data_IF_979029318031
#
_entry.id   IF_979029318031
#
_cell.length_a   1.000
_cell.length_b   1.000
_cell.length_c   1.000
_cell.angle_alpha   90.00
_cell.angle_beta   90.00
_cell.angle_gamma   90.00
#
_symmetry.space_group_name_H-M   'P 1'
#
loop_
_entity.id
_entity.type
_entity.pdbx_description
1 polymer ?
#
# COMPACT_ATOMS: atom_id res chain seq x y z
N UNK A 1 1.87 15.20 -6.32
CA UNK A 1 2.74 14.61 -7.53
C UNK A 1 2.44 14.11 -8.57
N UNK A 2 3.04 13.79 -9.90
CA UNK A 2 2.44 13.40 -11.01
C UNK A 2 2.21 12.35 -11.36
N UNK A 3 1.81 11.12 -10.01
CA UNK A 3 0.74 10.11 -10.22
C UNK A 3 -0.38 10.88 -9.77
N UNK A 4 -1.13 10.91 -10.32
CA UNK A 4 -2.72 11.26 -9.44
C UNK A 4 -3.07 9.94 -8.88
N UNK A 5 -2.59 8.72 -8.94
CA UNK A 5 -4.11 7.25 -8.28
C UNK A 5 -4.74 6.89 -9.64
N UNK A 6 -5.91 6.17 -8.77
CA UNK A 6 -7.13 6.04 -9.18
C UNK A 6 -7.37 7.72 -9.76
N UNK A 7 -8.74 8.02 -10.09
CA UNK A 7 -9.37 9.00 -10.33
C UNK A 7 -10.97 8.80 -10.41
N UNK A 8 -11.85 9.20 -9.41
CA UNK A 8 -13.16 9.03 -9.77
C UNK A 8 -13.88 9.97 -10.53
N UNK A 9 -15.52 9.34 -10.59
CA UNK A 9 -15.93 9.82 -11.61
C UNK A 9 -16.24 11.63 -11.43
N UNK A 10 -16.34 11.83 -10.29
CA UNK A 10 -16.24 13.41 -9.99
C UNK A 10 -15.13 14.31 -10.03
N UNK A 11 -13.97 13.47 -10.72
CA UNK A 11 -12.60 13.92 -10.90
C UNK A 11 -11.59 14.52 -9.22
N UNK A 12 -11.92 13.88 -8.57
CA UNK A 12 -11.13 13.13 -7.11
C UNK A 12 -10.29 12.51 -7.30
N UNK A 13 -8.97 13.10 -7.50
CA UNK A 13 -7.77 12.04 -7.70
C UNK A 13 -7.07 11.63 -6.06
N UNK A 14 -7.18 10.16 -6.02
CA UNK A 14 -6.78 9.15 -4.83
C UNK A 14 -5.04 10.19 -4.53
N UNK A 15 -4.20 10.38 -4.84
CA UNK A 15 -3.73 10.52 -3.91
C UNK A 15 -4.00 12.12 -3.43
N UNK A 16 -4.88 12.36 -3.52
CA UNK A 16 -5.67 13.77 -2.50
C UNK A 16 -5.90 13.25 -1.52
N UNK A 17 -6.90 12.27 -1.90
CA UNK A 17 -7.77 11.90 -0.42
C UNK A 17 -6.73 11.09 0.43
N UNK A 18 -5.99 10.08 0.10
CA UNK A 18 -5.30 8.99 0.94
C UNK A 18 -4.15 10.25 1.50
N UNK A 19 -3.27 11.04 1.41
CA UNK A 19 -2.75 12.32 1.73
C UNK A 19 -3.54 12.68 3.31
N UNK A 20 -4.73 13.00 2.67
CA UNK A 20 -5.51 13.68 4.02
C UNK A 20 -5.79 12.59 4.83
N UNK A 21 -6.07 11.26 4.62
CA UNK A 21 -6.29 10.33 5.16
C UNK A 21 -4.91 10.01 5.94
N UNK A 22 -3.84 9.87 5.61
CA UNK A 22 -2.72 9.38 6.42
C UNK A 22 -2.19 10.32 7.39
N UNK A 23 -2.18 11.97 6.78
CA UNK A 23 -2.16 13.06 7.99
C UNK A 23 -2.65 12.93 9.33
N UNK A 24 -4.60 12.76 8.88
CA UNK A 24 -5.26 12.64 10.00
C UNK A 24 -4.53 11.37 10.60
N UNK A 25 -4.34 10.35 10.44
CA UNK A 25 -4.19 8.81 11.29
C UNK A 25 -2.91 9.09 11.73
N UNK A 26 -1.73 9.60 11.20
CA UNK A 26 -0.68 10.39 12.03
C UNK A 26 -1.31 11.47 13.03
N UNK A 27 -1.47 12.07 12.80
CA UNK A 27 -2.40 12.78 14.08
C UNK A 27 -2.54 12.24 15.01
N UNK A 28 -3.47 11.40 14.77
CA UNK A 28 -4.47 10.29 15.82
C UNK A 28 -3.57 9.18 16.24
N UNK A 29 -2.76 8.77 15.75
CA UNK A 29 -1.79 8.13 16.17
C UNK A 29 -0.68 8.81 17.44
N UNK A 30 -0.41 9.96 17.06
CA UNK A 30 0.88 10.90 18.04
C UNK A 30 0.18 11.17 18.98
N UNK A 31 -1.87 11.55 19.25
CA UNK A 31 -2.49 12.17 20.04
C UNK A 31 -2.56 10.84 21.09
N UNK A 32 -2.71 9.65 20.41
CA UNK A 32 -3.16 8.70 21.15
C UNK A 32 -1.95 7.79 21.73
N UNK A 33 -0.87 7.43 21.19
CA UNK A 33 0.51 7.13 21.13
C UNK A 33 1.30 8.09 21.06
N UNK A 34 1.84 8.97 22.33
CA UNK A 34 2.73 9.94 22.10
C UNK A 34 3.94 9.18 22.26
N UNK A 35 4.51 7.94 22.39
CA UNK A 35 5.50 7.35 22.28
C UNK A 35 5.87 6.67 20.73
N UNK A 36 5.25 6.75 20.13
CA UNK A 36 4.91 6.65 18.83
C UNK A 36 5.94 7.31 18.02
N UNK A 37 6.69 7.16 17.05
CA UNK A 37 7.08 8.16 16.03
C UNK A 37 6.78 7.94 14.62
N UNK A 38 5.89 9.04 14.31
CA UNK A 38 5.67 9.02 12.98
C UNK A 38 6.38 9.83 12.09
N UNK A 39 6.57 9.01 11.08
CA UNK A 39 7.24 9.48 9.82
C UNK A 39 6.36 9.26 8.14
N UNK A 40 6.61 10.27 7.90
CA UNK A 40 5.83 10.44 6.06
C UNK A 40 6.82 10.72 5.31
N UNK A 41 6.21 9.23 4.06
CA UNK A 41 6.84 9.65 3.14
C UNK A 41 6.71 10.83 2.29
N UNK A 42 5.62 11.50 2.40
CA UNK A 42 4.94 12.67 2.03
C UNK A 42 4.36 13.54 2.87
N UNK A 43 4.40 14.69 2.97
CA UNK A 43 3.38 15.53 3.37
C UNK A 43 2.63 16.64 2.71
N UNK A 44 2.94 16.56 1.16
CA UNK A 44 2.39 17.66 0.36
C UNK A 44 1.97 16.85 -0.48
N UNK A 45 1.94 17.72 -1.72
CA UNK A 45 1.93 16.92 -3.20
C UNK A 45 2.87 17.05 -3.97
N UNK A 46 3.71 15.96 -3.43
CA UNK A 46 5.46 15.59 -4.11
C UNK A 46 4.95 14.22 -4.64
N UNK A 47 6.08 13.68 -5.36
CA UNK A 47 6.20 12.44 -5.93
C UNK A 47 7.16 11.95 -5.61
N UNK A 48 7.14 10.69 -5.04
CA UNK A 48 8.20 9.90 -4.67
C UNK A 48 7.62 8.49 -4.89
N UNK A 49 8.48 8.00 -5.66
CA UNK A 49 8.87 6.50 -6.17
C UNK A 49 8.91 5.12 -5.34
N UNK A 50 8.43 4.14 -5.23
CA UNK A 50 7.75 3.32 -4.84
C UNK A 50 9.33 2.48 -3.82
N UNK A 51 10.44 2.12 -4.64
CA UNK A 51 11.79 1.88 -3.93
C UNK A 51 11.90 3.21 -3.15
N UNK A 52 12.05 4.25 -3.10
CA UNK A 52 12.06 5.47 -2.17
C UNK A 52 11.24 5.62 -1.21
N UNK A 53 10.26 4.93 -1.38
CA UNK A 53 9.23 4.92 0.12
C UNK A 53 9.84 3.79 1.27
N UNK A 54 9.90 2.70 0.11
CA UNK A 54 10.59 1.53 0.92
C UNK A 54 11.72 1.87 1.94
N UNK A 55 12.54 2.46 0.90
CA UNK A 55 13.86 3.02 1.32
C UNK A 55 13.71 3.46 2.65
N UNK A 56 13.09 4.64 2.90
CA UNK A 56 13.00 5.76 4.01
C UNK A 56 12.42 4.76 5.06
N UNK A 57 11.52 3.89 5.17
CA UNK A 57 11.02 2.89 6.22
C UNK A 57 12.37 2.21 6.19
N UNK A 58 13.32 1.44 5.72
CA UNK A 58 14.07 0.51 5.87
C UNK A 58 15.63 1.73 6.85
N UNK A 59 15.78 2.53 6.23
CA UNK A 59 17.29 3.55 6.89
C UNK A 59 16.51 4.39 8.19
N UNK A 60 15.35 3.97 8.62
CA UNK A 60 15.03 4.58 9.79
C UNK A 60 14.77 3.14 10.70
N UNK A 61 14.58 2.09 10.39
CA UNK A 61 14.72 1.20 11.09
C UNK A 61 12.48 1.14 11.37
N UNK A 62 11.80 1.35 10.54
CA UNK A 62 10.43 1.39 11.07
C UNK A 62 9.97 -0.12 11.42
N UNK A 63 9.40 -0.20 12.50
CA UNK A 63 8.87 -1.16 13.05
C UNK A 63 7.50 -1.68 12.33
N UNK A 64 6.92 -0.71 11.49
CA UNK A 64 5.32 -0.91 10.91
C UNK A 64 5.67 0.38 9.86
N UNK A 65 4.97 -0.13 8.88
CA UNK A 65 4.71 0.06 7.39
C UNK A 65 3.49 0.30 7.03
N UNK A 66 3.04 1.21 6.69
CA UNK A 66 1.28 1.86 6.40
C UNK A 66 1.38 2.07 4.89
N UNK A 67 1.07 1.45 3.80
CA UNK A 67 0.56 2.51 2.79
C UNK A 67 -1.71 2.36 2.35
N UNK A 68 -2.04 3.53 1.87
CA UNK A 68 -3.35 3.86 2.35
C UNK A 68 -3.39 3.95 0.62
N UNK A 69 -4.41 3.86 0.12
CA UNK A 69 -5.10 3.39 -1.38
C UNK A 69 -6.59 3.60 -1.59
N UNK A 70 -7.04 4.12 -2.21
CA UNK A 70 -8.38 4.46 -2.83
C UNK A 70 -8.49 3.63 -4.07
N UNK A 71 -8.29 2.90 -3.96
CA UNK A 71 -8.50 1.75 -5.30
C UNK A 71 -9.85 2.00 -5.94
N UNK A 72 -10.12 2.33 -7.44
CA UNK A 72 -11.09 2.68 -8.09
C UNK A 72 -11.39 0.70 -9.04
N UNK A 73 -12.67 0.97 -9.51
CA UNK A 73 -13.05 -0.31 -9.98
C UNK A 73 -14.33 0.56 -11.20
N UNK A 74 -14.38 0.18 -12.03
CA UNK A 74 -15.55 0.33 -13.02
C UNK A 74 -16.64 0.09 -11.86
N UNK A 75 -17.36 -0.89 -11.42
CA UNK A 75 -18.15 -1.11 -10.94
C UNK A 75 -19.29 -0.09 -9.89
N UNK A 76 -19.71 0.19 -10.07
CA UNK A 76 -20.40 1.39 -9.03
C UNK A 76 -21.17 0.39 -8.03
N UNK A 77 -21.10 -0.91 -8.03
CA UNK A 77 -21.60 -1.40 -6.95
C UNK A 77 -20.61 -2.20 -6.12
N UNK A 78 -18.95 -1.95 -6.44
CA UNK A 78 -18.05 -2.33 -5.77
C UNK A 78 -17.55 -1.37 -4.86
N UNK A 79 -17.26 -1.58 -3.24
CA UNK A 79 -17.66 -0.19 -2.09
C UNK A 79 -17.18 -1.17 -0.89
N UNK A 80 -16.44 -0.71 -0.26
CA UNK A 80 -16.04 -1.89 0.92
C UNK A 80 -14.71 -1.65 1.44
N UNK A 81 -14.24 -2.07 2.30
CA UNK A 81 -12.88 -1.94 2.90
C UNK A 81 -12.22 -3.23 2.91
N UNK A 82 -11.26 -3.06 2.33
CA UNK A 82 -9.82 -4.42 2.39
C UNK A 82 -9.06 -4.10 2.99
N UNK A 83 -8.17 -5.07 3.52
CA UNK A 83 -6.96 -5.17 4.47
C UNK A 83 -5.38 -5.57 3.46
N UNK A 84 -4.79 -5.42 2.81
CA UNK A 84 -3.37 -5.99 1.91
C UNK A 84 -2.67 -6.16 3.02
N UNK A 85 -2.02 -6.98 2.63
CA UNK A 85 -0.44 -7.36 3.46
C UNK A 85 0.55 -8.15 2.39
N UNK A 86 1.93 -8.07 2.62
CA UNK A 86 2.75 -8.19 1.16
C UNK A 86 2.39 -9.74 1.48
N UNK A 87 2.55 -10.40 0.61
CA UNK A 87 2.53 -11.95 0.17
C UNK A 87 2.13 -12.29 -1.36
N UNK A 88 2.01 -14.07 -1.31
CA UNK A 88 1.68 -14.36 -2.72
C UNK A 88 0.51 -14.25 -3.16
N UNK A 89 0.25 -13.56 -3.78
CA UNK A 89 -1.28 -13.65 -4.57
C UNK A 89 -1.86 -14.99 -4.67
N UNK A 90 -3.01 -14.71 -4.47
CA UNK A 90 -4.27 -15.87 -3.99
C UNK A 90 -5.24 -16.10 -5.39
N UNK A 91 -4.91 -14.84 -5.92
CA UNK A 91 -5.93 -14.67 -7.23
C UNK A 91 -5.93 -13.92 -7.99
N UNK A 92 -6.52 -14.15 -9.11
CA UNK A 92 -5.85 -13.15 -10.66
C UNK A 92 -5.96 -11.60 -10.36
N UNK A 93 -7.48 -11.46 -9.48
CA UNK A 93 -7.84 -10.63 -8.75
C UNK A 93 -6.53 -9.27 -8.34
N UNK A 94 -6.33 -10.20 -6.92
CA UNK A 94 -4.92 -9.99 -6.34
C UNK A 94 -4.03 -9.19 -6.77
N UNK A 95 -3.53 -10.21 -8.13
CA UNK A 95 -2.35 -9.78 -8.83
C UNK A 95 -2.47 -8.79 -9.66
N UNK A 96 -3.46 -8.72 -10.37
CA UNK A 96 -3.87 -7.19 -11.33
C UNK A 96 -3.89 -5.82 -10.21
N UNK A 97 -4.72 -6.20 -8.85
CA UNK A 97 -4.07 -4.71 -7.86
C UNK A 97 -3.16 -4.88 -8.13
N UNK A 98 -1.88 -5.93 -7.36
CA UNK A 98 -0.70 -5.49 -7.32
C UNK A 98 -0.06 -5.18 -8.74
N UNK A 99 -0.30 -5.15 -9.97
CA UNK A 99 0.19 -4.60 -11.37
C UNK A 99 -0.20 -3.10 -11.61
N UNK A 100 -1.75 -3.22 -10.99
CA UNK A 100 -2.01 -1.50 -11.21
C UNK A 100 -1.05 -0.79 -10.11
N UNK A 101 -1.10 -1.41 -8.59
CA UNK A 101 -0.46 -0.39 -8.04
C UNK A 101 1.34 -0.22 -7.99
N UNK A 102 1.88 -1.59 -8.78
CA UNK A 102 3.23 -1.44 -9.25
C UNK A 102 3.43 -0.75 -10.53
N UNK A 103 2.57 -0.47 -11.21
CA UNK A 103 2.56 0.27 -12.54
C UNK A 103 3.10 2.32 -12.31
N UNK A 104 3.01 2.44 -11.00
CA UNK A 104 3.43 3.74 -10.74
C UNK A 104 5.34 3.90 -10.94
N UNK A 105 6.01 2.19 -10.93
CA UNK A 105 7.37 2.48 -11.42
C UNK A 105 7.69 3.00 -12.68
N UNK A 106 6.75 2.89 -14.26
CA UNK A 106 7.16 4.08 -14.59
C UNK A 106 6.70 4.78 -15.04
N UNK A 107 6.82 5.70 -14.08
CA UNK A 107 6.75 7.04 -13.62
C UNK A 107 7.89 7.20 -13.20
N UNK A 108 8.95 6.22 -12.51
CA UNK A 108 9.96 6.57 -11.96
C UNK A 108 11.06 7.18 -12.94
N UNK A 109 12.23 7.96 -12.60
CA UNK A 109 13.46 8.12 -13.30
C UNK A 109 14.42 7.01 -13.22
N UNK A 110 14.77 6.58 -13.88
CA UNK A 110 15.96 5.81 -14.17
C UNK A 110 15.42 4.18 -13.35
N UNK A 111 13.52 4.18 -13.60
CA UNK A 111 13.34 2.57 -13.40
C UNK A 111 13.70 1.63 -14.02
N UNK A 112 14.66 1.37 -14.77
CA UNK A 112 15.47 0.23 -15.39
C UNK A 112 16.68 0.25 -14.61
N UNK A 113 17.05 0.71 -14.37
CA UNK A 113 18.09 0.57 -12.96
C UNK A 113 17.44 0.42 -11.64
N UNK A 114 16.91 0.78 -11.33
CA UNK A 114 16.45 0.76 -9.86
C UNK A 114 15.23 -0.50 -10.20
N UNK A 115 15.36 -1.10 -10.93
CA UNK A 115 14.47 -2.07 -11.13
C UNK A 115 14.24 -3.47 -12.03
N UNK A 116 15.84 -3.74 -11.90
CA UNK A 116 16.55 -4.25 -13.15
C UNK A 116 16.14 -5.84 -13.04
N UNK A 117 16.13 -6.14 -11.78
CA UNK A 117 15.08 -7.49 -11.71
C UNK A 117 14.26 -8.08 -11.35
N UNK A 118 13.15 -6.83 -11.77
CA UNK A 118 11.76 -6.92 -11.55
C UNK A 118 10.84 -6.14 -12.72
N UNK A 119 10.32 -6.93 -13.64
CA UNK A 119 9.16 -6.98 -14.97
C UNK A 119 7.76 -7.09 -14.08
N UNK A 120 6.74 -5.67 -13.71
CA UNK A 120 5.74 -5.22 -13.29
C UNK A 120 4.68 -6.47 -14.56
N UNK A 121 4.77 -6.39 -15.83
CA UNK A 121 4.10 -7.29 -16.44
C UNK A 121 4.27 -8.87 -16.33
N UNK A 122 5.18 -9.45 -15.72
CA UNK A 122 5.92 -10.61 -15.39
C UNK A 122 5.22 -11.22 -14.48
N UNK A 123 4.00 -12.29 -13.91
CA UNK A 123 3.49 -13.21 -13.33
C UNK A 123 4.74 -13.37 -11.98
N UNK A 124 5.71 -14.01 -12.23
CA UNK A 124 6.72 -14.77 -11.69
C UNK A 124 7.41 -13.87 -10.89
N UNK A 125 7.54 -12.34 -11.53
CA UNK A 125 8.47 -11.62 -10.29
C UNK A 125 7.53 -11.51 -9.51
N UNK A 126 6.35 -11.52 -9.33
CA UNK A 126 5.61 -11.19 -8.41
C UNK A 126 5.96 -12.50 -7.41
N UNK A 127 5.77 -13.57 -7.78
CA UNK A 127 6.35 -15.01 -7.18
C UNK A 127 7.21 -14.43 -6.35
N UNK A 128 8.48 -14.47 -6.85
CA UNK A 128 9.91 -14.19 -6.58
C UNK A 128 9.78 -13.08 -5.38
N UNK A 129 9.47 -12.15 -5.73
CA UNK A 129 8.97 -10.83 -4.63
C UNK A 129 8.57 -11.55 -3.12
N UNK A 130 7.53 -11.96 -3.18
CA UNK A 130 7.05 -12.75 -1.90
C UNK A 130 6.92 -13.78 -1.21
N UNK A 131 8.18 -14.01 -2.15
CA UNK A 131 9.04 -15.02 -1.25
C UNK A 131 9.89 -15.02 -0.40
N UNK A 132 10.51 -13.33 -0.81
CA UNK A 132 11.66 -12.53 0.38
C UNK A 132 11.09 -12.69 1.47
N UNK A 133 9.77 -12.88 1.64
CA UNK A 133 9.17 -11.88 3.02
C UNK A 133 8.54 -12.23 4.39
N UNK A 134 8.79 -13.67 4.43
CA UNK A 134 7.89 -14.47 5.19
C UNK A 134 7.89 -13.92 6.86
N UNK A 135 9.29 -13.18 7.30
CA UNK A 135 9.14 -12.91 8.19
C UNK A 135 8.35 -12.50 9.44
N UNK A 136 7.73 -11.26 9.01
CA UNK A 136 6.73 -10.51 9.63
C UNK A 136 5.33 -11.10 9.46
N UNK A 137 4.82 -11.96 8.19
CA UNK A 137 3.67 -11.79 7.93
C UNK A 137 2.50 -12.48 8.94
N UNK A 138 2.93 -12.90 9.75
CA UNK A 138 1.34 -13.53 10.79
C UNK A 138 1.59 -12.18 11.51
N UNK A 139 2.67 -11.09 12.00
CA UNK A 139 2.05 -10.19 12.79
C UNK A 139 1.31 -9.16 11.93
N UNK A 140 1.51 -8.67 10.32
CA UNK A 140 1.08 -8.26 9.73
C UNK A 140 -0.42 -8.83 9.50
N UNK A 141 -0.63 -9.97 9.25
CA UNK A 141 -1.82 -10.39 9.25
C UNK A 141 -2.61 -10.40 10.64
N UNK A 142 -2.03 -10.13 11.45
CA UNK A 142 -2.75 -10.08 12.98
C UNK A 142 -3.67 -8.55 12.78
N UNK A 143 -2.50 -7.52 12.56
CA UNK A 143 -2.97 -6.25 12.72
C UNK A 143 -4.02 -5.97 11.45
N UNK A 144 -3.72 -6.85 10.08
CA UNK A 144 -4.68 -6.52 8.89
C UNK A 144 -6.49 -7.33 9.35
N UNK A 145 -6.39 -7.95 10.36
CA UNK A 145 -7.29 -8.53 10.86
C UNK A 145 -7.78 -7.78 11.69
N UNK A 146 -7.28 -7.35 12.72
CA UNK A 146 -7.70 -5.97 13.58
C UNK A 146 -8.04 -5.15 13.15
N UNK A 147 -7.91 -4.59 12.00
CA UNK A 147 -8.38 -3.38 10.90
C UNK A 147 -9.30 -3.96 10.50
N UNK A 148 -9.46 -4.89 9.81
CA UNK A 148 -10.70 -5.48 8.84
C UNK A 148 -11.81 -5.12 10.05
N UNK A 149 -11.65 -6.09 11.28
CA UNK A 149 -12.88 -6.52 12.12
C UNK A 149 -13.46 -4.79 12.53
N UNK A 150 -12.56 -4.26 12.97
CA UNK A 150 -13.12 -2.75 13.41
C UNK A 150 -13.65 -1.98 12.77
N UNK A 151 -13.59 -2.20 11.18
CA UNK A 151 -13.79 -1.69 10.06
C UNK A 151 -15.24 -1.73 9.89
N UNK A 152 -15.59 -2.64 9.70
CA UNK A 152 -16.80 -3.57 9.82
C UNK A 152 -17.91 -3.02 11.21
N UNK A 153 -17.09 -3.23 12.66
CA UNK A 153 -17.98 -3.25 13.60
C UNK A 153 -18.34 -1.89 13.98
N UNK A 154 -17.04 -0.90 13.39
CA UNK A 154 -17.46 0.67 14.20
C UNK A 154 -17.78 1.54 12.92
N UNK A 155 -17.33 1.44 11.74
CA UNK A 155 -17.67 2.24 10.81
C UNK A 155 -19.15 1.64 9.90
N UNK A 156 -19.38 0.48 10.19
CA UNK A 156 -20.49 -0.40 9.20
C UNK A 156 -20.06 -0.38 7.51
N UNK A 157 -18.49 -0.44 7.57
CA UNK A 157 -18.41 -0.93 5.85
C UNK A 157 -18.48 -2.06 5.39
N UNK A 158 -18.80 -2.30 4.45
CA UNK A 158 -18.64 -3.70 3.82
C UNK A 158 -17.64 -4.51 4.19
N UNK A 159 -17.14 -5.21 4.98
CA UNK A 159 -15.85 -6.55 4.91
C UNK A 159 -15.61 -7.12 3.53
N UNK A 160 -14.18 -6.55 3.02
CA UNK A 160 -13.81 -7.44 1.19
C UNK A 160 -12.43 -8.11 1.82
N UNK A 161 -12.10 -8.37 3.34
CA UNK A 161 -11.36 -9.53 3.69
C UNK A 161 -9.82 -8.81 3.90
N UNK A 162 -9.05 -9.47 4.31
CA UNK A 162 -7.56 -9.64 3.83
C UNK A 162 -7.22 -10.43 3.16
N UNK A 163 -6.26 -9.63 2.00
CA UNK A 163 -5.41 -10.66 1.07
C UNK A 163 -3.95 -10.13 0.92
N UNK A 164 -3.75 -10.85 0.41
CA UNK A 164 -2.50 -10.56 -0.16
C UNK A 164 -1.58 -10.51 -1.86
N UNK A 165 -0.68 -9.98 -1.45
CA UNK A 165 -0.27 -9.51 -2.99
C UNK A 165 1.24 -8.77 -2.79
N UNK A 166 1.82 -8.96 -4.29
CA UNK A 166 3.68 -8.21 -4.20
C UNK A 166 3.56 -6.95 -4.62
N UNK A 167 3.53 -6.10 -3.39
CA UNK A 167 3.71 -4.69 -3.69
C UNK A 167 5.17 -4.38 -3.35
N UNK A 168 5.57 -3.59 -4.50
CA UNK A 168 6.74 -2.95 -4.26
C UNK A 168 6.78 -1.72 -3.27
N UNK A 169 5.98 -1.28 -3.06
CA UNK A 169 5.86 -0.20 -2.06
C UNK A 169 6.15 -0.58 -0.59
N UNK A 170 5.82 -1.76 -0.20
CA UNK A 170 6.24 -2.44 0.75
C UNK A 170 7.58 -2.95 1.15
N UNK A 171 8.28 -2.27 1.61
CA UNK A 171 9.62 -2.74 2.61
C UNK A 171 10.13 -4.09 2.30
N UNK A 172 10.71 -4.42 2.06
CA UNK A 172 11.43 -5.63 1.89
C UNK A 172 12.45 -5.76 3.15
N UNK A 173 12.04 -6.16 4.32
CA UNK A 173 12.78 -6.34 5.55
C UNK A 173 14.53 -7.24 5.73
N UNK A 174 14.92 -6.44 5.80
CA UNK A 174 16.75 -7.58 5.65
C UNK A 174 16.72 -7.93 6.88
#
# INVERSE_FOLDING_TARGET
GKDPGAISPNNNYEKTVVLKVSLLLGDLIKKNFPKVKVIYTRENDRFIGLAKRAKIANEIGADLFISIHANAIESPSAHGFETWVLGLHKSQAALEVAKFENSAILMEENNQQTYSEFDPNDPDAYIALSMRQNAFLDQSLILANAIQKDSKLKLGLRDRGVKQAGFMVLPVSY
#
